data_IF_074909914898
#
_entry.id   IF_074909914898
#
_cell.length_a   1.000
_cell.length_b   1.000
_cell.length_c   1.000
_cell.angle_alpha   90.00
_cell.angle_beta   90.00
_cell.angle_gamma   90.00
#
_symmetry.space_group_name_H-M   'P 1'
#
loop_
_entity.id
_entity.type
_entity.pdbx_description
1 polymer ?
#
# COMPACT_ATOMS: atom_id res chain seq x y z
N UNK A 1 48.20 -36.69 -19.58
CA UNK A 1 47.76 -35.55 -19.96
C UNK A 1 47.28 -35.32 -21.11
N UNK A 2 46.36 -35.00 -21.07
CA UNK A 2 45.36 -34.94 -22.51
C UNK A 2 43.96 -34.07 -22.07
N UNK A 3 43.99 -32.85 -22.59
CA UNK A 3 42.37 -32.12 -22.61
C UNK A 3 41.14 -32.76 -23.02
N UNK A 4 39.92 -32.75 -22.71
CA UNK A 4 38.75 -33.05 -23.20
C UNK A 4 37.86 -31.72 -22.93
N UNK A 5 37.24 -30.93 -23.73
CA UNK A 5 36.30 -30.65 -23.76
C UNK A 5 34.58 -31.02 -23.83
N UNK A 6 34.30 -30.91 -22.90
CA UNK A 6 32.60 -31.12 -22.70
C UNK A 6 32.23 -30.51 -23.23
N UNK A 7 31.09 -31.10 -24.24
CA UNK A 7 30.32 -30.89 -25.31
C UNK A 7 28.96 -30.52 -25.03
N UNK A 8 28.47 -29.46 -24.86
CA UNK A 8 26.63 -29.03 -24.88
C UNK A 8 25.85 -29.65 -25.35
N UNK A 9 24.94 -30.95 -24.93
CA UNK A 9 23.85 -30.93 -25.57
C UNK A 9 22.88 -31.09 -24.85
N UNK A 10 21.81 -29.73 -25.13
CA UNK A 10 20.39 -29.52 -23.92
C UNK A 10 19.94 -28.86 -25.02
N UNK A 11 18.79 -29.47 -26.28
CA UNK A 11 17.52 -29.37 -26.92
C UNK A 11 16.93 -28.50 -26.04
N UNK A 12 16.56 -27.10 -26.32
CA UNK A 12 15.82 -26.59 -25.86
C UNK A 12 14.29 -26.71 -26.48
N UNK A 13 13.65 -27.27 -26.06
CA UNK A 13 12.18 -27.47 -26.60
C UNK A 13 11.61 -25.97 -26.88
N UNK A 14 11.55 -25.21 -27.52
CA UNK A 14 10.38 -23.81 -27.54
C UNK A 14 9.40 -24.53 -28.54
N UNK A 15 8.14 -24.79 -27.41
CA UNK A 15 7.03 -24.77 -27.25
C UNK A 15 5.84 -24.66 -26.05
N UNK A 16 5.87 -23.23 -25.87
CA UNK A 16 4.87 -22.98 -24.78
C UNK A 16 3.93 -21.69 -25.26
N UNK A 17 2.54 -22.32 -26.23
CA UNK A 17 1.91 -21.64 -26.27
C UNK A 17 0.78 -21.30 -25.44
N UNK A 18 1.20 -20.67 -24.49
CA UNK A 18 0.35 -20.32 -23.35
C UNK A 18 -0.68 -19.14 -23.67
N UNK A 19 -2.02 -19.57 -24.51
CA UNK A 19 -2.80 -18.47 -24.84
C UNK A 19 -3.55 -18.21 -23.31
N UNK A 20 -3.19 -17.14 -22.49
CA UNK A 20 -3.16 -16.60 -21.15
C UNK A 20 -4.26 -15.43 -21.76
N UNK A 21 -5.58 -16.40 -21.10
CA UNK A 21 -6.93 -15.37 -20.84
C UNK A 21 -6.62 -13.95 -20.42
N UNK A 22 -6.63 -13.18 -20.85
CA UNK A 22 -6.42 -12.24 -20.20
C UNK A 22 -7.04 -11.76 -19.45
N UNK A 23 -6.63 -11.49 -18.26
CA UNK A 23 -7.93 -11.10 -17.39
C UNK A 23 -8.14 -9.39 -17.25
N UNK A 24 -8.92 -8.68 -17.51
CA UNK A 24 -9.85 -7.76 -17.56
C UNK A 24 -9.00 -6.90 -16.28
N UNK A 25 -7.94 -5.80 -16.52
CA UNK A 25 -7.43 -5.30 -15.84
C UNK A 25 -8.42 -4.44 -15.38
N UNK A 26 -8.64 -3.79 -14.14
CA UNK A 26 -9.63 -3.32 -13.74
C UNK A 26 -8.56 -1.70 -13.65
N UNK A 27 -9.20 -0.92 -13.75
CA UNK A 27 -8.77 0.44 -13.63
C UNK A 27 -9.61 1.93 -12.80
N UNK A 28 -9.21 2.74 -12.42
CA UNK A 28 -9.78 4.08 -11.40
C UNK A 28 -9.41 4.92 -11.88
N UNK A 29 -10.20 6.12 -12.38
CA UNK A 29 -9.65 7.33 -12.78
C UNK A 29 -9.80 8.03 -11.50
N UNK A 30 -8.90 9.03 -11.79
CA UNK A 30 -8.68 10.15 -10.59
C UNK A 30 -9.52 10.85 -10.14
N UNK A 31 -9.68 11.60 -11.42
CA UNK A 31 -11.12 12.74 -12.00
C UNK A 31 -10.03 13.91 -11.21
N UNK A 32 -8.77 14.23 -11.24
CA UNK A 32 -8.24 15.47 -11.24
C UNK A 32 -7.31 15.48 -12.14
N UNK A 33 -7.77 16.86 -13.10
CA UNK A 33 -6.82 16.87 -14.18
C UNK A 33 -5.30 16.75 -14.38
N UNK A 34 -4.32 17.26 -13.29
CA UNK A 34 -3.22 17.30 -13.35
C UNK A 34 -2.38 15.89 -13.17
N UNK A 35 -3.19 14.49 -12.50
CA UNK A 35 -3.30 13.71 -12.26
C UNK A 35 -3.45 12.73 -13.53
N UNK A 36 -4.88 13.20 -13.85
CA UNK A 36 -5.31 12.24 -15.33
C UNK A 36 -4.27 12.52 -16.40
N UNK A 37 -3.44 14.02 -16.76
CA UNK A 37 -2.72 13.80 -17.20
C UNK A 37 -1.21 13.23 -17.51
N UNK A 38 -0.81 12.91 -16.13
CA UNK A 38 0.18 12.23 -15.49
C UNK A 38 0.05 10.56 -15.74
N UNK A 39 -1.44 10.15 -15.39
CA UNK A 39 -1.55 8.79 -15.47
C UNK A 39 -3.11 8.67 -16.30
N UNK A 40 -3.30 9.07 -17.63
CA UNK A 40 -4.15 9.21 -18.32
C UNK A 40 -5.22 7.90 -18.61
N UNK A 41 -4.41 6.50 -18.29
CA UNK A 41 -5.32 5.35 -18.09
C UNK A 41 -5.72 5.06 -16.87
N UNK A 42 -5.51 6.00 -15.62
CA UNK A 42 -5.73 5.74 -14.65
C UNK A 42 -4.77 4.42 -13.68
N UNK A 43 -4.95 4.12 -12.78
CA UNK A 43 -4.79 3.24 -11.81
C UNK A 43 -5.12 2.12 -11.96
N UNK A 44 -4.17 1.38 -12.81
CA UNK A 44 -4.71 -0.43 -12.67
C UNK A 44 -4.75 -1.03 -11.06
N UNK A 45 -5.97 -2.06 -10.84
CA UNK A 45 -5.95 -2.24 -9.30
C UNK A 45 -6.09 -4.31 -9.26
N UNK A 46 -6.49 -5.29 -8.77
CA UNK A 46 -5.10 -5.02 -7.22
C UNK A 46 -3.39 -4.51 -7.75
N UNK A 47 -2.91 -3.52 -7.16
CA UNK A 47 -1.24 -3.02 -7.45
C UNK A 47 -0.73 -2.66 -5.94
N UNK A 48 0.41 -2.47 -6.22
CA UNK A 48 1.47 -2.43 -5.27
C UNK A 48 2.18 -0.94 -6.08
N UNK A 49 1.74 -0.02 -5.40
CA UNK A 49 2.58 1.57 -5.97
C UNK A 49 3.13 2.45 -4.86
N UNK A 50 4.39 2.53 -5.40
CA UNK A 50 5.30 3.10 -4.58
C UNK A 50 5.79 4.47 -4.74
N UNK A 51 5.38 5.73 -4.20
CA UNK A 51 5.64 7.18 -4.39
C UNK A 51 6.83 7.68 -3.89
N UNK A 52 7.96 7.83 -4.83
CA UNK A 52 9.07 8.07 -4.53
C UNK A 52 9.65 9.43 -4.59
N UNK A 53 10.82 10.02 -4.14
CA UNK A 53 11.31 11.46 -4.33
C UNK A 53 11.86 12.57 -3.16
N UNK A 54 12.54 13.54 -3.24
CA UNK A 54 12.84 14.47 -2.36
C UNK A 54 12.11 14.87 -1.29
N UNK A 55 12.37 15.38 -0.60
CA UNK A 55 11.55 15.90 0.58
C UNK A 55 11.20 17.29 -0.13
N UNK A 56 9.55 18.00 0.39
CA UNK A 56 8.85 19.12 -0.30
C UNK A 56 8.53 18.40 -1.88
N UNK A 57 8.62 17.57 -2.47
CA UNK A 57 7.90 17.36 -3.64
C UNK A 57 6.21 17.16 -3.97
N UNK A 58 6.02 17.13 -2.59
CA UNK A 58 4.59 17.08 -2.59
C UNK A 58 3.74 15.44 -2.93
N UNK A 59 4.81 14.54 -2.23
CA UNK A 59 4.33 12.41 -2.72
C UNK A 59 3.38 12.71 -1.80
N UNK A 60 3.21 12.81 -0.61
CA UNK A 60 1.76 13.09 0.83
C UNK A 60 0.55 13.24 -0.45
N UNK A 61 1.03 14.30 -1.26
CA UNK A 61 -0.64 14.88 -2.23
C UNK A 61 -0.90 13.97 -2.80
N UNK A 62 0.10 13.40 -3.86
CA UNK A 62 -0.23 12.51 -4.66
C UNK A 62 -1.33 11.14 -4.21
N UNK A 63 -0.94 10.80 -2.65
CA UNK A 63 -1.54 9.71 -2.23
C UNK A 63 -2.75 10.30 -1.72
N UNK A 64 -2.82 11.56 -1.23
CA UNK A 64 -4.33 12.04 -0.87
C UNK A 64 -5.09 11.86 -2.21
N UNK A 65 -4.38 12.20 -3.33
CA UNK A 65 -5.33 12.31 -4.53
C UNK A 65 -5.59 10.80 -4.90
N UNK A 66 -4.83 9.53 -4.54
CA UNK A 66 -5.34 8.50 -4.42
C UNK A 66 -6.62 8.04 -3.54
N UNK A 67 -6.65 8.54 -2.11
CA UNK A 67 -7.59 8.38 -0.82
C UNK A 67 -8.85 8.81 -1.31
N UNK A 68 -8.37 10.01 -1.90
CA UNK A 68 -9.94 10.89 -2.30
C UNK A 68 -10.84 10.46 -3.15
N UNK A 69 -10.21 9.97 -4.65
CA UNK A 69 -10.68 9.17 -6.06
C UNK A 69 -11.27 7.82 -5.37
N UNK A 70 -10.45 6.76 -4.31
CA UNK A 70 -10.67 5.24 -4.47
C UNK A 70 -12.16 5.69 -3.16
N UNK A 71 -12.25 6.96 -2.33
CA UNK A 71 -13.25 6.75 -1.44
C UNK A 71 -14.46 7.51 -2.45
N UNK A 72 -14.32 7.91 -3.07
CA UNK A 72 -15.16 9.07 -3.80
C UNK A 72 -15.66 7.55 -5.08
N UNK A 73 -15.34 6.18 -5.38
CA UNK A 73 -15.92 5.04 -6.06
C UNK A 73 -15.78 4.72 -5.62
N UNK A 74 -16.25 4.39 -4.14
CA UNK A 74 -17.17 3.34 -3.03
C UNK A 74 -15.91 2.95 -2.28
N UNK A 75 -14.99 2.78 -2.59
CA UNK A 75 -14.07 2.10 -1.42
C UNK A 75 -13.62 2.02 -0.41
N UNK A 76 -13.09 1.97 0.03
CA UNK A 76 -12.19 1.68 1.71
C UNK A 76 -11.23 1.85 1.74
N UNK A 77 -10.58 2.43 2.83
CA UNK A 77 -9.14 3.02 3.30
C UNK A 77 -8.33 2.64 4.66
N UNK A 78 -7.16 1.75 4.31
CA UNK A 78 -6.26 1.33 5.84
C UNK A 78 -5.55 2.80 5.32
N UNK A 79 -5.57 4.00 6.49
CA UNK A 79 -4.59 4.76 6.40
C UNK A 79 -3.65 4.10 7.44
N UNK A 80 -2.41 4.27 7.63
CA UNK A 80 -1.29 3.53 8.00
C UNK A 80 -0.47 4.65 8.25
N UNK A 81 0.14 5.99 10.21
CA UNK A 81 0.53 6.67 9.87
C UNK A 81 1.52 6.53 10.77
N UNK A 82 2.94 6.34 10.27
CA UNK A 82 3.83 6.20 10.91
C UNK A 82 4.37 7.84 10.77
N UNK A 83 4.49 8.79 10.45
CA UNK A 83 4.89 9.91 10.63
C UNK A 83 3.95 11.06 11.50
N UNK A 84 2.89 10.78 11.38
CA UNK A 84 1.71 11.84 11.61
C UNK A 84 0.80 11.20 13.11
N UNK A 85 1.23 12.42 13.78
CA UNK A 85 0.63 11.93 15.51
C UNK A 85 -1.25 12.19 15.29
N UNK A 86 -1.70 12.21 14.15
CA UNK A 86 -3.18 12.54 13.86
C UNK A 86 -3.44 12.49 12.44
N UNK A 87 -4.78 12.63 12.53
CA UNK A 87 -5.26 12.49 11.09
C UNK A 87 -5.44 13.82 10.29
N UNK A 88 -5.46 14.61 11.20
CA UNK A 88 -5.58 15.95 10.73
C UNK A 88 -4.79 16.25 9.50
N UNK A 89 -3.59 16.46 9.53
CA UNK A 89 -2.96 16.69 8.02
C UNK A 89 -3.78 16.42 6.97
N UNK A 90 -4.28 15.05 6.71
CA UNK A 90 -4.57 13.81 5.94
C UNK A 90 -6.14 14.71 5.56
N UNK A 91 -6.81 14.60 7.09
CA UNK A 91 -7.96 15.37 6.88
C UNK A 91 -8.57 16.88 6.30
N UNK A 92 -7.61 17.54 6.71
CA UNK A 92 -7.10 19.03 6.13
C UNK A 92 -7.09 19.17 4.52
N UNK A 93 -6.06 18.37 4.11
CA UNK A 93 -5.38 18.24 2.89
C UNK A 93 -6.41 17.89 1.69
N UNK A 94 -6.81 16.51 2.06
CA UNK A 94 -8.08 16.03 1.24
C UNK A 94 -9.24 17.35 1.00
N UNK A 95 -9.45 18.32 2.46
CA UNK A 95 -10.78 18.79 2.12
C UNK A 95 -10.37 20.00 1.45
N UNK A 96 -8.74 20.81 1.57
CA UNK A 96 -8.92 21.89 1.25
C UNK A 96 -8.81 21.54 -0.21
N UNK A 97 -7.72 20.50 -0.53
CA UNK A 97 -7.02 20.16 -2.09
C UNK A 97 -7.97 19.28 -2.86
N UNK A 98 -8.69 18.70 -2.27
CA UNK A 98 -9.63 17.29 -3.32
C UNK A 98 -10.99 17.49 -3.29
N UNK A 99 -11.35 18.86 -2.28
CA UNK A 99 -12.96 18.49 -1.90
C UNK A 99 -13.55 17.79 -1.20
N UNK A 100 -12.71 16.83 -0.89
CA UNK A 100 -13.14 15.45 0.44
C UNK A 100 -12.89 15.25 1.77
N UNK A 101 -14.01 15.40 2.46
CA UNK A 101 -14.27 15.54 4.08
C UNK A 101 -14.08 14.24 4.20
N UNK A 102 -13.19 13.79 5.05
CA UNK A 102 -13.05 12.29 5.24
C UNK A 102 -14.21 12.03 6.18
N UNK A 103 -14.51 13.07 7.18
CA UNK A 103 -15.91 12.37 8.35
C UNK A 103 -16.91 12.31 7.49
N UNK A 104 -17.19 12.45 6.02
CA UNK A 104 -18.16 11.75 5.54
C UNK A 104 -17.92 10.02 5.28
N UNK A 105 -16.71 9.70 5.44
CA UNK A 105 -16.46 8.49 5.13
C UNK A 105 -15.73 7.83 6.31
N UNK A 106 -16.29 8.39 7.60
CA UNK A 106 -15.57 7.49 8.66
C UNK A 106 -16.07 6.06 8.41
N UNK A 107 -17.11 5.59 8.05
CA UNK A 107 -17.38 3.92 8.34
C UNK A 107 -16.63 3.12 7.62
N UNK A 108 -15.53 3.94 6.18
CA UNK A 108 -15.12 3.15 5.14
C UNK A 108 -13.84 3.80 5.63
N UNK A 109 -13.60 4.03 6.33
CA UNK A 109 -11.45 4.49 6.94
C UNK A 109 -11.88 3.66 7.84
N UNK A 110 -10.17 3.42 7.86
CA UNK A 110 -9.65 2.51 9.34
C UNK A 110 -8.49 3.46 9.76
N UNK A 111 -8.15 3.89 10.58
CA UNK A 111 -7.03 4.48 11.11
C UNK A 111 -5.76 3.82 12.33
N UNK A 112 -4.58 3.38 11.84
CA UNK A 112 -3.68 2.36 12.56
C UNK A 112 -2.55 3.57 12.68
N UNK A 113 -2.34 4.09 13.85
CA UNK A 113 -1.62 4.50 14.93
C UNK A 113 -0.20 4.18 14.73
N UNK A 114 1.20 3.89 14.24
CA UNK A 114 1.97 3.34 15.12
C UNK A 114 2.25 3.75 16.33
N UNK A 115 2.50 2.93 17.49
CA UNK A 115 2.51 3.33 18.60
C UNK A 115 4.07 1.98 18.84
N UNK A 116 5.36 2.19 19.02
CA UNK A 116 6.25 1.48 19.47
C UNK A 116 6.19 0.75 21.11
N UNK A 117 5.35 1.77 21.90
CA UNK A 117 5.62 1.80 22.94
C UNK A 117 4.80 0.46 23.71
N UNK A 118 3.82 0.00 22.75
CA UNK A 118 2.56 -1.20 23.43
C UNK A 118 3.33 -2.10 22.66
N UNK A 119 2.84 -3.20 23.30
CA UNK A 119 3.32 -4.58 22.74
C UNK A 119 2.56 -5.38 22.18
N UNK A 120 1.50 -4.94 21.68
CA UNK A 120 0.26 -5.38 20.84
C UNK A 120 -0.64 -4.20 20.04
N UNK A 121 -2.24 -4.77 19.59
CA UNK A 121 -2.85 -3.83 19.48
C UNK A 121 -3.84 -3.59 20.03
N UNK A 122 -4.41 -1.97 19.92
CA UNK A 122 -4.97 -1.62 21.12
C UNK A 122 -6.23 -0.83 19.95
N UNK A 123 -7.31 -0.92 20.66
CA UNK A 123 -8.64 -0.28 19.99
C UNK A 123 -8.94 0.52 20.74
N UNK A 124 -8.87 1.86 20.03
CA UNK A 124 -9.07 3.39 20.77
C UNK A 124 -10.51 3.73 20.59
N UNK A 125 -11.01 3.46 19.02
CA UNK A 125 -12.20 3.27 18.89
C UNK A 125 -12.84 2.55 17.62
N UNK A 126 -13.82 2.31 16.92
CA UNK A 126 -14.30 1.76 16.26
C UNK A 126 -13.56 1.76 14.88
N UNK A 127 -13.21 2.67 14.37
CA UNK A 127 -12.55 3.17 13.20
C UNK A 127 -10.87 3.02 13.65
N UNK A 128 -10.05 3.16 14.79
CA UNK A 128 -8.82 3.71 15.64
C UNK A 128 -8.56 2.58 16.02
N UNK A 129 -7.38 2.67 15.44
CA UNK A 129 -6.09 1.66 15.82
C UNK A 129 -4.71 1.72 16.69
N UNK A 130 -4.39 1.87 17.51
CA UNK A 130 -2.68 1.97 18.02
C UNK A 130 -2.37 1.00 17.68
N UNK A 131 -1.24 0.57 16.71
CA UNK A 131 -0.40 -1.08 17.01
C UNK A 131 1.17 -0.51 16.97
N UNK A 132 1.63 -1.54 17.62
CA UNK A 132 3.40 -1.54 17.41
C UNK A 132 3.53 -2.29 16.15
N UNK A 133 3.43 -1.99 14.60
CA UNK A 133 3.81 -2.41 13.67
C UNK A 133 4.95 -3.15 13.52
N UNK A 134 6.18 -3.04 14.16
CA UNK A 134 7.47 -4.03 14.54
C UNK A 134 7.58 -4.82 14.67
N UNK A 135 6.26 -5.36 15.38
CA UNK A 135 6.03 -6.77 15.32
C UNK A 135 5.33 -7.71 14.17
N UNK A 136 5.97 -8.32 13.32
CA UNK A 136 4.58 -9.07 12.54
C UNK A 136 3.86 -9.42 12.65
N UNK A 137 3.44 -10.15 13.58
CA UNK A 137 2.17 -10.70 14.36
C UNK A 137 0.75 -9.67 14.52
N UNK A 138 1.18 -8.33 14.91
CA UNK A 138 0.80 -7.19 14.76
C UNK A 138 0.25 -6.61 13.40
N UNK A 139 1.38 -6.58 12.56
CA UNK A 139 0.98 -5.80 10.99
C UNK A 139 0.15 -7.48 10.33
N UNK A 140 -0.24 -8.42 10.53
CA UNK A 140 -1.06 -9.76 10.14
C UNK A 140 -2.11 -9.39 10.84
N UNK A 141 -2.45 -8.89 11.88
CA UNK A 141 -3.95 -9.00 12.97
C UNK A 141 -4.15 -7.69 12.28
N UNK A 142 -3.48 -6.36 12.27
CA UNK A 142 -3.90 -5.21 11.92
C UNK A 142 -4.76 -5.49 10.68
N UNK A 143 -4.02 -6.09 9.30
CA UNK A 143 -4.48 -6.69 8.03
C UNK A 143 -5.97 -7.28 8.30
N UNK A 144 -5.85 -8.07 8.78
CA UNK A 144 -7.33 -9.34 9.08
C UNK A 144 -8.40 -8.20 9.92
N UNK A 145 -8.12 -7.75 11.15
CA UNK A 145 -9.43 -6.38 11.41
C UNK A 145 -9.42 -5.63 10.17
N UNK A 146 -8.49 -4.85 9.54
CA UNK A 146 -9.03 -3.99 8.24
C UNK A 146 -9.89 -4.55 7.33
N UNK A 147 -10.02 -5.97 7.04
CA UNK A 147 -10.43 -6.63 6.07
C UNK A 147 -11.42 -7.47 6.56
N UNK A 148 -11.69 -7.33 7.39
CA UNK A 148 -12.94 -7.94 8.26
C UNK A 148 -14.05 -6.59 8.39
N UNK A 149 -13.31 -5.23 8.94
CA UNK A 149 -14.49 -4.15 9.01
C UNK A 149 -14.48 -3.56 7.06
N UNK A 150 -13.55 -3.79 6.28
CA UNK A 150 -14.11 -3.12 5.00
C UNK A 150 -14.50 -3.95 3.84
N UNK A 151 -15.04 -5.60 4.47
CA UNK A 151 -15.56 -6.24 3.32
C UNK A 151 -16.62 -5.93 2.12
N UNK A 152 -16.79 -6.16 1.11
CA UNK A 152 -17.68 -6.23 0.09
C UNK A 152 -18.08 -4.83 -0.56
N UNK A 153 -16.45 -3.97 -0.48
CA UNK A 153 -16.48 -2.73 -1.35
C UNK A 153 -15.91 -2.86 -2.35
N UNK A 154 -16.71 -2.66 -3.48
CA UNK A 154 -16.01 -2.00 -5.68
C UNK A 154 -15.56 -0.44 -5.03
N UNK A 155 -14.23 -0.05 -5.50
CA UNK A 155 -12.93 -1.71 -5.94
C UNK A 155 -12.21 -2.23 -4.58
N UNK A 156 -12.95 -1.68 -3.68
CA UNK A 156 -12.06 -2.67 -2.55
C UNK A 156 -11.79 -1.89 -1.70
N UNK A 157 -10.69 -2.42 -0.83
CA UNK A 157 -9.78 -2.03 0.24
C UNK A 157 -8.23 -0.99 -0.47
N UNK A 158 -7.94 -0.07 0.35
CA UNK A 158 -6.76 0.72 -0.51
C UNK A 158 -5.72 1.12 0.80
N UNK A 159 -4.39 0.69 0.90
CA UNK A 159 -3.72 0.84 2.47
C UNK A 159 -3.07 1.69 1.56
N UNK A 160 -2.85 2.52 2.55
CA UNK A 160 -2.41 3.96 2.67
C UNK A 160 -1.37 3.87 3.59
N UNK A 161 -0.03 4.02 3.68
CA UNK A 161 0.98 3.85 4.57
C UNK A 161 1.95 5.07 4.35
N UNK A 162 2.14 6.06 4.84
CA UNK A 162 3.16 7.29 4.86
C UNK A 162 4.22 7.09 5.72
N UNK A 163 5.55 6.46 4.49
CA UNK A 163 6.99 6.64 4.93
C UNK A 163 7.29 5.26 5.47
N UNK A 164 7.26 3.82 5.41
CA UNK A 164 7.94 2.88 5.78
C UNK A 164 9.42 3.48 5.47
N UNK A 165 10.00 3.85 6.24
CA UNK A 165 11.17 3.47 6.32
C UNK A 165 11.61 2.31 6.83
N UNK A 166 11.77 0.65 5.25
CA UNK A 166 12.06 -0.15 5.38
C UNK A 166 12.65 -1.21 5.99
N UNK A 167 13.42 -0.52 6.44
CA UNK A 167 14.56 -0.53 7.93
C UNK A 167 14.16 -0.62 8.98
N UNK A 168 13.05 -0.21 9.29
CA UNK A 168 12.19 -0.56 10.64
C UNK A 168 11.78 -2.00 10.23
N UNK A 169 11.41 -2.42 9.26
CA UNK A 169 11.38 -3.80 9.46
C UNK A 169 12.33 -4.83 8.66
N UNK A 170 13.47 -4.82 8.87
CA UNK A 170 14.44 -5.25 8.33
C UNK A 170 14.86 -6.00 9.43
N UNK A 171 15.33 -7.77 9.44
CA UNK A 171 15.59 -8.04 10.45
C UNK A 171 16.90 -7.16 11.29
N UNK A 172 17.29 -7.24 12.68
CA UNK A 172 18.31 -6.42 13.12
C UNK A 172 19.15 -7.43 12.85
N UNK A 173 20.49 -6.76 12.52
CA UNK A 173 22.05 -7.13 12.10
C UNK A 173 22.28 -7.91 12.53
N UNK A 174 22.08 -8.44 13.80
CA UNK A 174 22.80 -9.86 14.69
C UNK A 174 22.04 -10.78 13.95
N UNK A 175 20.84 -11.24 12.89
CA UNK A 175 20.16 -12.31 12.15
C UNK A 175 20.88 -12.29 10.96
N UNK A 176 21.71 -11.74 10.26
CA UNK A 176 22.06 -11.68 9.27
C UNK A 176 23.94 -12.18 9.73
N UNK A 177 23.47 -13.90 9.44
CA UNK A 177 24.96 -14.58 9.40
C UNK A 177 25.47 -14.73 8.11
N UNK A 178 26.66 -14.21 7.70
CA UNK A 178 27.53 -13.86 6.54
C UNK A 178 27.87 -15.55 6.67
N UNK A 179 27.69 -16.54 5.52
CA UNK A 179 28.18 -17.73 5.32
C UNK A 179 29.48 -16.80 5.07
N UNK A 180 31.08 -17.00 5.24
CA UNK A 180 32.37 -17.23 5.10
C UNK A 180 32.63 -18.03 3.93
#
# INVERSE_FOLDING_TARGET
MGCSSFNLSGRFNTNLKRRSKMKRVNRIRFGYEWLDEILPEGMSYPTFTLISGPGGTGKPLVGFAFISSWLKNGGSIVLISIQYKSMDFIKITTKELYGLDLDDYKDRILYVQFNPDIDSIERKDRNYLEANLLKPENWDRTINIATEIKKNRNPGMLIFASALNILLFSLPIENCYYPK
#
